data_IF_976012233970
#
_entry.id   IF_976012233970
#
_cell.length_a   1.000
_cell.length_b   1.000
_cell.length_c   1.000
_cell.angle_alpha   90.00
_cell.angle_beta   90.00
_cell.angle_gamma   90.00
#
_symmetry.space_group_name_H-M   'P 1'
#
loop_
_entity.id
_entity.type
_entity.pdbx_description
1 polymer ?
#
# COMPACT_ATOMS: atom_id res chain seq x y z
N UNK A 1 24.24 -0.77 -13.93
CA UNK A 1 23.29 0.63 -14.73
C UNK A 1 22.79 1.57 -13.38
N UNK A 2 23.34 2.85 -13.14
CA UNK A 2 22.44 3.66 -12.62
C UNK A 2 21.39 3.82 -12.74
N UNK A 3 20.85 3.93 -13.83
CA UNK A 3 19.67 3.85 -13.93
C UNK A 3 18.41 2.32 -14.11
N UNK A 4 17.29 2.72 -13.36
CA UNK A 4 16.34 2.11 -13.32
C UNK A 4 15.21 2.57 -13.31
N UNK A 5 14.11 1.51 -13.40
CA UNK A 5 12.68 1.92 -13.80
C UNK A 5 11.95 0.92 -12.69
N UNK A 6 10.79 1.56 -12.40
CA UNK A 6 10.04 1.52 -11.28
C UNK A 6 8.62 1.31 -11.72
N UNK A 7 7.89 0.49 -11.33
CA UNK A 7 6.31 0.23 -11.26
C UNK A 7 5.49 0.45 -10.29
N UNK A 8 4.30 1.20 -10.50
CA UNK A 8 3.65 1.04 -9.06
C UNK A 8 2.37 0.90 -9.69
N UNK A 9 1.81 0.61 -8.52
CA UNK A 9 0.02 0.08 -7.89
C UNK A 9 -0.07 0.81 -6.91
N UNK A 10 -1.47 0.88 -6.84
CA UNK A 10 -2.26 1.85 -5.79
C UNK A 10 -3.12 0.51 -4.81
N UNK A 11 -3.36 0.32 -3.60
CA UNK A 11 -3.66 -0.70 -2.95
C UNK A 11 -4.83 0.24 -2.08
N UNK A 12 -5.56 -0.46 -0.89
CA UNK A 12 -6.18 0.27 -0.10
C UNK A 12 -5.98 -0.85 0.92
N UNK A 13 -5.35 -0.15 2.33
CA UNK A 13 -5.54 -1.14 3.27
C UNK A 13 -6.59 -0.37 4.62
N UNK A 14 -6.88 -1.91 4.84
CA UNK A 14 -7.88 -1.29 5.97
C UNK A 14 -7.68 -1.82 7.79
N UNK A 15 -7.74 -1.61 8.53
CA UNK A 15 -7.53 -1.69 9.68
C UNK A 15 -8.59 -0.89 10.90
N UNK A 16 -9.53 -2.33 11.93
CA UNK A 16 -10.39 -1.51 13.05
C UNK A 16 -8.65 -1.08 13.97
N UNK A 17 -7.40 -0.83 13.93
CA UNK A 17 -7.28 -0.31 14.78
C UNK A 17 -6.29 1.02 14.48
N UNK A 18 -5.52 1.24 13.14
CA UNK A 18 -5.03 2.50 12.63
C UNK A 18 -4.70 2.73 11.96
N UNK A 19 -4.44 4.08 10.98
CA UNK A 19 -4.18 4.23 10.09
C UNK A 19 -2.70 2.99 9.76
N UNK A 20 -1.81 3.47 10.55
CA UNK A 20 -0.64 2.68 10.63
C UNK A 20 -0.90 1.12 9.95
N UNK A 21 -1.62 0.26 10.97
CA UNK A 21 -1.81 -0.64 10.98
C UNK A 21 -2.31 -0.85 9.36
N UNK A 22 -3.57 -0.34 8.70
CA UNK A 22 -4.12 -0.31 7.39
C UNK A 22 -2.84 -0.37 6.33
N UNK A 23 -1.81 0.95 6.71
CA UNK A 23 -1.10 1.07 5.26
C UNK A 23 0.35 -0.33 5.50
N UNK A 24 -0.04 -1.18 6.53
CA UNK A 24 0.91 -2.07 7.24
C UNK A 24 0.57 -3.02 6.62
N UNK A 25 -0.72 -3.34 6.94
CA UNK A 25 -1.61 -4.82 6.22
C UNK A 25 -1.24 -4.89 4.73
N UNK A 26 -1.44 -3.38 4.36
CA UNK A 26 -1.53 -3.74 2.14
C UNK A 26 -0.30 -3.79 2.21
N UNK A 27 0.96 -3.47 2.88
CA UNK A 27 2.47 -3.61 1.93
C UNK A 27 2.86 -4.92 2.37
N UNK A 28 2.20 -5.77 3.32
CA UNK A 28 2.77 -7.21 3.71
C UNK A 28 2.43 -7.83 3.04
N UNK A 29 0.34 -7.73 2.81
CA UNK A 29 0.15 -8.40 1.59
C UNK A 29 0.90 -8.20 0.34
N UNK A 30 0.89 -6.79 -0.04
CA UNK A 30 1.53 -7.23 -1.65
C UNK A 30 3.04 -8.00 -2.02
N UNK A 31 3.93 -7.18 -0.23
CA UNK A 31 4.56 -7.63 -0.44
C UNK A 31 5.15 -9.31 0.00
N UNK A 32 4.11 -10.11 -0.27
CA UNK A 32 4.01 -11.76 -0.22
C UNK A 32 3.79 -12.40 -1.51
N UNK A 33 3.37 -11.50 -2.54
CA UNK A 33 3.55 -11.82 -3.74
C UNK A 33 4.31 -10.77 -4.95
N UNK A 34 4.88 -9.80 -4.88
CA UNK A 34 5.64 -8.48 -5.59
C UNK A 34 7.33 -9.05 -5.27
N UNK A 35 7.90 -8.62 -5.94
CA UNK A 35 9.44 -9.11 -5.91
C UNK A 35 9.83 -7.81 -5.96
N UNK A 36 11.05 -7.50 -4.99
CA UNK A 36 11.52 -6.17 -5.00
C UNK A 36 11.00 -4.64 -5.02
N UNK A 37 9.69 -4.95 -3.72
CA UNK A 37 9.28 -4.06 -2.97
C UNK A 37 9.95 -2.86 -2.32
N UNK A 38 9.82 -1.58 -2.88
CA UNK A 38 11.02 -0.93 -2.26
C UNK A 38 10.36 0.63 -1.67
N UNK A 39 9.48 0.93 -2.24
CA UNK A 39 8.99 2.14 -1.64
C UNK A 39 7.20 2.07 -1.28
N UNK A 40 6.43 2.39 -0.26
CA UNK A 40 5.37 2.40 0.00
C UNK A 40 4.74 4.11 0.11
N UNK A 41 4.31 4.82 -0.27
CA UNK A 41 3.83 5.71 -0.08
C UNK A 41 2.56 5.93 0.37
N UNK A 42 2.30 6.52 0.82
CA UNK A 42 0.78 6.84 1.45
C UNK A 42 0.13 8.16 1.21
N UNK A 43 -0.50 7.59 0.06
CA UNK A 43 -1.56 9.05 -0.74
C UNK A 43 -2.50 9.62 0.15
N UNK A 44 -3.82 8.91 0.32
CA UNK A 44 -5.05 9.44 1.44
C UNK A 44 -4.95 8.79 2.87
N UNK A 45 -5.70 9.31 3.39
CA UNK A 45 -6.12 8.26 4.89
C UNK A 45 -7.71 8.73 4.85
N UNK A 46 -8.53 7.94 5.08
CA UNK A 46 -9.53 8.16 5.29
C UNK A 46 -10.46 6.92 5.98
N UNK A 47 -12.02 7.24 6.77
CA UNK A 47 -12.49 6.35 7.73
C UNK A 47 -13.25 5.68 6.87
N UNK A 48 -14.05 4.67 6.99
CA UNK A 48 -15.39 3.71 6.40
C UNK A 48 -16.42 4.48 7.81
N UNK A 49 -16.81 4.83 7.36
CA UNK A 49 -18.37 5.00 8.65
C UNK A 49 -19.74 4.97 7.92
N UNK A 50 -20.06 4.24 9.41
CA UNK A 50 -21.59 3.74 9.54
C UNK A 50 -22.31 3.97 10.73
N UNK A 51 -23.69 4.60 10.11
CA UNK A 51 -24.50 5.31 11.26
C UNK A 51 -23.29 6.46 12.24
N UNK A 52 -22.61 6.97 11.61
CA UNK A 52 -22.30 8.52 12.71
C UNK A 52 -21.10 7.59 13.28
N UNK A 53 -20.46 6.52 12.75
CA UNK A 53 -19.09 5.27 13.50
C UNK A 53 -18.57 5.61 12.84
N UNK A 54 -16.96 5.35 13.21
CA UNK A 54 -15.78 4.99 12.40
C UNK A 54 -15.93 3.49 12.44
N UNK A 55 -16.09 3.03 11.31
CA UNK A 55 -15.45 1.36 11.14
C UNK A 55 -14.36 0.80 11.41
N UNK A 56 -13.95 1.56 10.28
CA UNK A 56 -12.26 1.35 10.07
C UNK A 56 -11.50 2.45 9.68
N UNK A 57 -9.99 2.11 9.46
CA UNK A 57 -9.26 3.34 9.29
C UNK A 57 -8.54 2.76 7.58
N UNK A 58 -8.80 3.71 6.81
CA UNK A 58 -8.26 3.23 5.66
C UNK A 58 -6.76 4.18 4.95
N UNK A 59 -6.26 3.23 4.17
CA UNK A 59 -5.13 4.07 3.42
C UNK A 59 -5.13 3.27 2.42
N UNK A 60 -4.74 4.34 1.49
CA UNK A 60 -4.62 4.33 -0.19
C UNK A 60 -3.00 4.77 0.08
N UNK A 61 -2.64 3.39 -0.60
CA UNK A 61 -1.19 3.16 -0.63
C UNK A 61 -0.58 3.25 -2.00
N UNK A 62 0.37 3.98 -2.40
CA UNK A 62 1.26 3.40 -3.61
C UNK A 62 2.48 3.00 -3.20
N UNK A 63 2.49 1.96 -4.06
CA UNK A 63 3.76 0.97 -3.86
C UNK A 63 4.15 0.92 -5.13
N UNK A 64 5.90 1.23 -4.84
CA UNK A 64 6.80 0.67 -6.04
C UNK A 64 7.99 0.07 -5.93
N UNK A 65 8.04 -1.20 -6.77
CA UNK A 65 8.68 -1.84 -7.07
C UNK A 65 9.89 -1.88 -7.96
N UNK A 66 11.18 -2.18 -8.11
CA UNK A 66 11.50 -2.59 -9.61
C UNK A 66 11.14 -2.74 -10.35
N UNK A 67 11.31 -2.73 -11.58
CA UNK A 67 10.77 -3.12 -13.13
C UNK A 67 11.64 -4.06 -13.35
N UNK A 68 11.87 -5.13 -13.41
CA UNK A 68 12.54 -5.77 -14.02
C UNK A 68 12.61 -6.72 -15.39
N UNK A 69 12.95 -6.37 -16.68
CA UNK A 69 12.85 -6.91 -17.65
C UNK A 69 13.16 -8.38 -17.56
N UNK A 70 12.18 -9.46 -18.39
CA UNK A 70 12.69 -11.03 -18.49
C UNK A 70 13.58 -11.16 -19.33
N UNK A 71 15.20 -11.79 -19.33
CA UNK A 71 15.76 -11.87 -20.03
C UNK A 71 15.23 -12.90 -20.98
#
# INVERSE_FOLDING_TARGET
MAESVYKIIELVGTSTESWEKAAAVAVERAGGTLRDLRIAEVEKLDLHVENGKVMQYRAKIKLSFKYEEAD
#
